data_IF_892328810387
#
_entry.id   IF_892328810387
#
_cell.length_a   1.000
_cell.length_b   1.000
_cell.length_c   1.000
_cell.angle_alpha   90.00
_cell.angle_beta   90.00
_cell.angle_gamma   90.00
#
_symmetry.space_group_name_H-M   'P 1'
#
loop_
_entity.id
_entity.type
_entity.pdbx_description
1 polymer ?
#
# COMPACT_ATOMS: atom_id res chain seq x y z
N UNK A 1 4.39 -7.83 -19.85
CA UNK A 1 4.18 -9.22 -19.39
C UNK A 1 3.30 -9.42 -18.41
N UNK A 2 2.36 -10.77 -18.96
CA UNK A 2 1.10 -11.10 -18.01
C UNK A 2 1.70 -11.59 -16.69
N UNK A 3 1.93 -11.09 -15.54
CA UNK A 3 2.29 -11.71 -14.10
C UNK A 3 1.17 -13.45 -13.74
N UNK A 4 1.50 -13.91 -13.93
CA UNK A 4 1.16 -14.98 -13.78
C UNK A 4 0.91 -15.53 -12.35
N UNK A 5 -0.51 -15.35 -11.40
CA UNK A 5 -0.20 -15.58 -10.04
C UNK A 5 -0.09 -17.30 -9.54
N UNK A 6 0.28 -17.90 -8.89
CA UNK A 6 0.24 -19.10 -8.22
C UNK A 6 -0.60 -19.10 -7.65
N UNK A 7 -1.92 -19.69 -7.96
CA UNK A 7 -3.25 -19.93 -7.15
C UNK A 7 -2.94 -20.55 -5.51
N UNK A 8 -2.10 -21.68 -5.81
CA UNK A 8 -1.77 -22.40 -4.67
C UNK A 8 -0.95 -21.36 -3.51
N UNK A 9 -0.21 -21.13 -3.44
CA UNK A 9 0.96 -19.84 -2.87
C UNK A 9 -0.21 -19.11 -2.36
N UNK A 10 -1.21 -18.47 -3.24
CA UNK A 10 -2.04 -17.25 -2.48
C UNK A 10 -2.83 -18.08 -1.57
N UNK A 11 -3.90 -19.20 -1.96
CA UNK A 11 -5.00 -19.70 -1.29
C UNK A 11 -3.95 -20.50 0.23
N UNK A 12 -2.59 -20.91 0.03
CA UNK A 12 -2.05 -21.49 1.61
C UNK A 12 -1.47 -20.47 2.26
N UNK A 13 -1.00 -19.53 1.71
CA UNK A 13 -0.75 -17.89 2.93
C UNK A 13 -2.24 -17.49 3.15
N UNK A 14 -3.04 -16.93 2.23
CA UNK A 14 -4.68 -16.60 3.16
C UNK A 14 -4.96 -17.89 3.86
N UNK A 15 -5.19 -19.01 3.99
CA UNK A 15 -5.40 -19.78 4.97
C UNK A 15 -4.59 -20.12 6.17
N UNK A 16 -3.32 -19.63 6.20
CA UNK A 16 -2.33 -19.73 7.09
C UNK A 16 -2.65 -18.25 8.26
N UNK A 17 -2.64 -17.24 7.40
CA UNK A 17 -2.95 -15.86 7.75
C UNK A 17 -4.52 -16.17 8.72
N UNK A 18 -5.62 -16.31 7.98
CA UNK A 18 -6.43 -16.91 8.39
C UNK A 18 -6.82 -17.80 9.94
N UNK A 19 -6.09 -18.39 9.95
CA UNK A 19 -5.80 -19.28 11.41
C UNK A 19 -5.19 -18.62 12.30
N UNK A 20 -4.69 -17.38 12.45
CA UNK A 20 -4.16 -16.98 13.30
C UNK A 20 -5.13 -16.12 13.98
N UNK A 21 -6.13 -15.84 13.69
CA UNK A 21 -6.97 -15.15 14.19
C UNK A 21 -6.66 -13.71 14.92
N UNK A 22 -5.80 -13.00 13.85
CA UNK A 22 -5.03 -11.55 14.55
C UNK A 22 -6.16 -10.49 14.78
N UNK A 23 -6.08 -10.09 15.72
CA UNK A 23 -6.72 -9.06 16.21
C UNK A 23 -5.80 -7.73 15.76
N UNK A 24 -7.05 -6.95 15.61
CA UNK A 24 -6.31 -5.65 14.34
C UNK A 24 -5.94 -4.69 15.17
N UNK A 25 -5.42 -4.44 16.42
CA UNK A 25 -4.12 -3.99 18.03
C UNK A 25 -2.64 -4.80 16.66
N UNK A 26 -2.68 -5.61 16.92
CA UNK A 26 -1.65 -6.46 16.48
C UNK A 26 -1.64 -6.32 14.34
N UNK A 27 -2.44 -5.78 14.12
CA UNK A 27 -2.17 -6.31 12.17
C UNK A 27 -1.53 -4.86 12.21
N UNK A 28 -0.61 -5.12 11.33
CA UNK A 28 0.88 -4.35 10.04
C UNK A 28 -0.28 -4.16 8.96
N UNK A 29 -0.62 -2.60 8.26
CA UNK A 29 -1.03 -2.37 7.18
C UNK A 29 -0.03 -1.33 6.29
N UNK A 30 0.53 -2.46 5.42
CA UNK A 30 1.10 -1.32 4.58
C UNK A 30 0.72 -1.42 3.05
N UNK A 31 0.84 -0.07 2.88
CA UNK A 31 0.21 0.70 1.59
C UNK A 31 1.13 1.91 0.98
N UNK A 32 1.31 1.06 -0.39
CA UNK A 32 1.53 2.10 -1.74
C UNK A 32 1.33 3.30 -1.92
N UNK A 33 1.62 4.46 -2.19
CA UNK A 33 1.45 5.56 -2.30
C UNK A 33 0.66 5.68 -3.99
N UNK A 34 1.30 5.46 -4.83
CA UNK A 34 1.06 5.56 -6.36
C UNK A 34 -0.30 5.08 -6.83
N UNK A 35 -1.19 5.29 -7.59
CA UNK A 35 -2.54 4.68 -7.49
C UNK A 35 -2.96 3.59 -6.83
N UNK A 36 -2.48 4.00 -5.35
CA UNK A 36 -3.22 3.05 -4.08
C UNK A 36 -3.73 4.08 -3.18
N UNK A 37 -2.84 4.83 -2.48
CA UNK A 37 -4.14 6.33 -1.77
C UNK A 37 -3.75 7.18 -2.75
N UNK A 38 -3.41 7.40 -3.75
CA UNK A 38 -2.88 9.12 -4.57
C UNK A 38 -3.15 8.83 -6.12
N UNK A 39 -3.26 9.23 -6.78
CA UNK A 39 -3.83 9.43 -8.33
C UNK A 39 -3.23 9.79 -9.13
N UNK A 40 -1.91 8.83 -8.74
CA UNK A 40 -0.80 8.70 -9.82
C UNK A 40 -0.81 9.31 -11.12
N UNK A 41 -1.77 7.75 -11.96
CA UNK A 41 -2.12 7.82 -13.05
C UNK A 41 -3.06 8.48 -13.62
N UNK A 42 -2.84 10.26 -14.20
CA UNK A 42 -4.19 10.98 -14.32
C UNK A 42 -4.66 11.16 -15.79
N UNK A 43 -5.01 11.51 -16.21
CA UNK A 43 -5.38 11.62 -17.83
C UNK A 43 -4.00 11.26 -18.88
N UNK A 44 -3.69 10.24 -19.42
CA UNK A 44 -3.01 9.94 -20.49
C UNK A 44 -2.31 8.57 -19.89
N UNK A 45 -2.28 8.03 -18.72
CA UNK A 45 -1.87 6.56 -18.35
C UNK A 45 -0.25 7.20 -18.31
N UNK A 46 0.28 5.62 -17.71
CA UNK A 46 1.54 5.98 -16.52
C UNK A 46 2.32 5.95 -17.55
N UNK A 47 2.37 6.02 -18.60
CA UNK A 47 3.75 6.76 -19.35
C UNK A 47 4.04 8.15 -19.34
N UNK A 48 2.88 8.69 -19.20
CA UNK A 48 2.76 10.04 -19.14
C UNK A 48 2.78 10.56 -17.92
N UNK A 49 2.66 9.91 -16.93
CA UNK A 49 2.46 9.65 -15.31
C UNK A 49 4.31 10.10 -14.93
N UNK A 50 4.92 8.74 -15.61
CA UNK A 50 5.93 8.90 -15.12
C UNK A 50 7.33 10.06 -16.10
N UNK A 51 6.74 10.67 -17.20
CA UNK A 51 7.47 11.48 -17.53
C UNK A 51 7.46 13.23 -16.33
N UNK A 52 6.21 13.47 -15.80
CA UNK A 52 5.63 14.28 -14.95
C UNK A 52 6.48 14.20 -13.54
N UNK A 53 6.33 12.58 -13.13
CA UNK A 53 6.90 12.84 -12.26
C UNK A 53 8.65 12.53 -11.60
N UNK A 54 9.30 13.18 -12.86
CA UNK A 54 10.51 13.74 -12.89
C UNK A 54 10.29 15.11 -12.53
N UNK A 55 9.29 15.77 -12.85
CA UNK A 55 9.02 17.60 -12.39
C UNK A 55 8.96 17.82 -11.32
N UNK A 56 9.16 18.86 -10.36
CA UNK A 56 9.39 19.42 -9.54
C UNK A 56 7.58 19.40 -8.84
N UNK A 57 7.33 19.25 -7.75
CA UNK A 57 6.54 19.41 -7.32
C UNK A 57 5.07 18.44 -7.81
N UNK A 58 5.45 17.04 -8.58
CA UNK A 58 4.65 16.60 -9.10
C UNK A 58 3.84 15.26 -7.77
N UNK A 59 4.40 14.87 -7.04
CA UNK A 59 4.30 14.14 -6.09
C UNK A 59 3.08 14.90 -5.04
N UNK A 60 3.91 15.71 -4.45
CA UNK A 60 2.72 16.89 -3.39
C UNK A 60 1.40 17.24 -3.69
N UNK A 61 1.39 17.09 -5.66
CA UNK A 61 0.31 17.88 -5.77
C UNK A 61 -0.77 16.70 -6.41
N UNK A 62 -0.46 15.38 -6.18
CA UNK A 62 -1.37 14.40 -6.45
C UNK A 62 -2.39 14.27 -5.50
N UNK A 63 -3.72 14.06 -6.06
CA UNK A 63 -4.87 13.89 -5.60
C UNK A 63 -4.88 12.66 -4.73
N UNK A 64 -5.71 12.69 -3.85
CA UNK A 64 -5.87 11.53 -2.76
C UNK A 64 -7.58 10.98 -3.00
N UNK A 65 -7.24 9.62 -3.38
CA UNK A 65 -8.80 8.74 -3.51
C UNK A 65 -9.36 9.37 -2.15
N UNK A 66 -11.21 8.88 -2.56
CA UNK A 66 -12.00 9.46 -1.90
C UNK A 66 -11.99 8.34 -0.79
N UNK A 67 -12.05 8.55 0.25
CA UNK A 67 -12.45 7.55 1.49
C UNK A 67 -11.18 7.12 2.01
N UNK A 68 -9.73 7.50 1.45
CA UNK A 68 -8.67 7.13 1.91
C UNK A 68 -8.39 7.43 3.79
N UNK A 69 -8.25 9.14 3.81
CA UNK A 69 -8.21 9.82 4.91
C UNK A 69 -9.15 9.21 6.18
N UNK A 70 -10.35 9.28 5.76
CA UNK A 70 -11.44 8.69 6.79
C UNK A 70 -10.92 7.12 6.98
N UNK A 71 -10.91 6.52 5.95
CA UNK A 71 -10.62 5.10 6.35
C UNK A 71 -9.38 4.62 7.01
N UNK A 72 -8.26 5.56 6.80
CA UNK A 72 -6.94 4.97 7.21
C UNK A 72 -7.10 5.53 9.23
N UNK A 73 -7.59 6.77 8.95
CA UNK A 73 -7.55 6.92 10.35
C UNK A 73 -8.37 6.45 11.50
N UNK A 74 -9.67 5.86 10.77
CA UNK A 74 -10.45 4.63 11.25
C UNK A 74 -10.04 3.28 11.76
N UNK A 75 -9.19 2.70 11.12
CA UNK A 75 -8.23 2.12 11.17
C UNK A 75 -7.54 1.85 12.31
N UNK A 76 -6.53 3.18 12.18
CA UNK A 76 -5.83 3.36 13.34
C UNK A 76 -6.55 3.90 14.78
N UNK A 77 -7.52 4.28 15.07
CA UNK A 77 -8.64 4.31 15.70
C UNK A 77 -8.88 2.91 16.72
N UNK A 78 -9.07 1.92 15.56
CA UNK A 78 -8.97 0.35 15.66
C UNK A 78 -7.97 -0.22 16.62
N UNK A 79 -6.87 0.82 16.54
CA UNK A 79 -5.12 0.09 17.01
C UNK A 79 -4.72 -0.70 15.93
N UNK A 80 -5.10 -0.37 14.59
CA UNK A 80 -4.00 -1.28 13.25
C UNK A 80 -2.91 0.04 13.37
N UNK A 81 -1.91 -0.44 12.83
CA UNK A 81 -0.88 -0.06 13.25
C UNK A 81 -0.51 -0.11 10.88
N UNK A 82 -0.64 1.62 10.81
CA UNK A 82 -0.39 1.22 9.37
C UNK A 82 1.05 2.24 8.90
N UNK A 83 1.48 1.64 7.79
CA UNK A 83 2.65 1.88 7.21
C UNK A 83 2.34 2.56 6.06
N UNK A 84 3.20 3.60 5.78
CA UNK A 84 3.43 3.83 4.26
C UNK A 84 4.77 3.14 3.55
N UNK A 85 4.70 2.42 2.81
CA UNK A 85 5.63 1.49 1.61
C UNK A 85 5.77 2.09 0.61
N UNK A 86 6.11 2.98 -0.14
CA UNK A 86 6.24 3.61 -1.89
C UNK A 86 7.42 3.86 -1.97
N UNK A 87 7.61 3.11 -3.44
CA UNK A 87 8.76 3.19 -4.01
C UNK A 87 9.07 5.05 -4.74
N UNK A 88 9.69 5.55 -4.58
CA UNK A 88 10.22 6.86 -5.35
C UNK A 88 11.50 6.78 -6.55
N UNK A 89 11.12 7.60 -7.53
CA UNK A 89 12.53 7.86 -8.77
C UNK A 89 13.32 8.35 -8.05
N UNK A 90 14.86 8.24 -8.56
CA UNK A 90 15.68 9.23 -8.38
C UNK A 90 15.68 9.91 -9.56
N UNK A 91 15.77 11.24 -9.29
CA UNK A 91 15.46 12.46 -10.03
C UNK A 91 17.03 13.21 -10.31
N UNK A 92 17.51 13.58 -11.52
CA UNK A 92 18.65 14.16 -11.79
C UNK A 92 18.93 15.43 -10.03
N UNK A 93 19.95 15.57 -9.89
CA UNK A 93 20.07 16.29 -8.39
C UNK A 93 20.42 18.11 -9.42
N UNK A 94 19.55 18.63 -9.03
CA UNK A 94 19.48 20.02 -9.47
C UNK A 94 18.95 20.63 -8.15
N UNK A 95 19.87 21.90 -7.89
CA UNK A 95 19.93 22.71 -7.13
C UNK A 95 18.20 23.04 -6.54
N UNK A 96 17.29 23.27 -7.68
CA UNK A 96 15.92 23.82 -7.68
C UNK A 96 15.09 23.19 -7.74
N UNK A 97 15.22 21.44 -7.51
CA UNK A 97 14.40 20.72 -8.01
C UNK A 97 14.36 19.60 -6.64
N UNK A 98 12.94 19.38 -5.47
CA UNK A 98 12.88 18.78 -4.40
C UNK A 98 13.00 17.43 -5.06
N UNK A 99 13.50 16.41 -3.94
CA UNK A 99 13.56 14.81 -4.35
C UNK A 99 11.91 14.53 -4.20
N UNK A 100 11.63 13.66 -5.06
CA UNK A 100 10.32 12.70 -4.91
C UNK A 100 10.20 12.47 -3.50
N UNK A 101 10.83 12.09 -3.01
CA UNK A 101 11.02 11.61 -1.58
C UNK A 101 10.38 12.55 -0.69
N UNK A 102 10.78 13.93 -0.95
CA UNK A 102 10.45 14.92 0.39
C UNK A 102 9.29 15.43 -0.34
N UNK A 103 8.91 15.25 -1.40
CA UNK A 103 7.37 15.88 -2.25
C UNK A 103 6.73 14.70 -2.01
N UNK A 104 6.87 13.40 -1.42
CA UNK A 104 5.92 12.27 -0.81
C UNK A 104 5.76 12.68 0.49
N UNK A 105 6.84 12.74 1.53
CA UNK A 105 6.92 13.45 2.88
C UNK A 105 5.59 14.07 2.78
N UNK A 106 6.04 15.27 2.21
CA UNK A 106 5.26 16.62 1.92
C UNK A 106 3.51 16.25 1.88
N UNK A 107 2.88 15.64 0.64
CA UNK A 107 1.71 14.86 0.41
C UNK A 107 1.29 13.96 1.81
N UNK A 108 2.12 13.24 2.65
CA UNK A 108 1.71 12.80 3.41
C UNK A 108 1.48 13.47 4.82
N UNK A 109 1.99 14.51 4.89
CA UNK A 109 2.15 15.53 6.10
C UNK A 109 0.84 16.39 5.60
N UNK A 110 0.49 16.28 4.18
CA UNK A 110 -0.68 16.98 4.02
C UNK A 110 -2.08 16.21 4.02
N UNK A 111 -2.08 15.03 3.92
CA UNK A 111 -3.51 14.62 3.99
C UNK A 111 -3.44 13.27 4.56
N UNK A 112 -2.40 12.90 5.22
CA UNK A 112 -2.21 11.38 6.08
C UNK A 112 -1.46 12.11 7.71
N UNK A 113 -1.35 13.12 8.31
CA UNK A 113 -0.35 13.71 9.33
C UNK A 113 -0.33 12.77 10.44
N UNK A 114 -1.23 11.96 10.44
CA UNK A 114 -1.30 11.05 11.64
C UNK A 114 -0.76 10.21 11.46
N UNK A 115 -0.17 9.24 10.56
CA UNK A 115 1.24 8.40 10.42
C UNK A 115 2.37 8.94 10.28
N UNK A 116 3.06 8.40 11.57
CA UNK A 116 4.58 9.20 11.89
C UNK A 116 5.71 8.68 10.85
N UNK A 117 6.05 9.87 11.44
CA UNK A 117 7.61 9.75 10.51
C UNK A 117 8.21 8.28 10.06
N UNK A 118 8.44 7.53 11.22
CA UNK A 118 9.14 6.02 11.19
C UNK A 118 8.58 5.20 10.46
N UNK A 119 7.03 5.25 10.39
CA UNK A 119 6.10 4.23 9.83
C UNK A 119 6.61 4.96 8.18
N UNK A 120 6.35 5.56 7.67
CA UNK A 120 7.05 6.33 5.71
C UNK A 120 8.43 5.77 5.68
N UNK A 121 7.89 4.26 4.82
CA UNK A 121 9.16 3.59 4.33
C UNK A 121 9.25 4.23 2.72
N UNK A 122 9.69 5.07 2.52
CA UNK A 122 9.67 5.86 1.29
C UNK A 122 11.12 5.34 0.69
N UNK A 123 11.40 4.11 -0.55
CA UNK A 123 12.50 3.61 -1.13
C UNK A 123 12.48 3.67 -2.42
N UNK A 124 13.94 3.54 -2.60
CA UNK A 124 13.86 3.96 -4.13
C UNK A 124 13.08 3.06 -5.03
N UNK A 125 12.88 3.25 -6.34
CA UNK A 125 12.32 2.39 -6.64
C UNK A 125 13.03 1.07 -7.63
N UNK A 126 13.05 0.18 -7.81
CA UNK A 126 13.22 -1.12 -7.83
C UNK A 126 13.94 -2.23 -6.54
N UNK A 127 13.98 -1.55 -5.63
CA UNK A 127 13.54 -1.98 -4.34
C UNK A 127 12.21 -2.98 -3.73
N UNK A 128 13.03 -3.94 -3.56
CA UNK A 128 12.00 -5.02 -3.05
C UNK A 128 11.16 -4.93 -1.49
N UNK A 129 9.77 -4.57 -2.09
CA UNK A 129 9.18 -3.89 -1.17
C UNK A 129 9.04 -5.31 -0.04
N UNK A 130 8.35 -6.59 0.02
CA UNK A 130 8.73 -7.66 0.80
C UNK A 130 9.66 -7.79 1.53
N UNK A 131 11.14 -7.32 0.77
CA UNK A 131 11.91 -7.49 1.89
C UNK A 131 11.93 -6.35 2.95
N UNK A 132 11.73 -5.45 1.96
CA UNK A 132 11.70 -4.52 3.18
C UNK A 132 10.82 -4.32 4.16
N UNK A 133 9.56 -5.01 4.19
CA UNK A 133 8.36 -5.49 5.34
C UNK A 133 9.15 -6.52 6.03
N UNK A 134 10.03 -7.24 5.62
CA UNK A 134 10.85 -8.43 6.80
C UNK A 134 11.73 -7.80 7.38
N UNK A 135 12.12 -6.76 7.43
CA UNK A 135 12.96 -6.31 7.82
C UNK A 135 12.54 -5.44 9.08
N UNK A 136 11.68 -4.67 9.48
CA UNK A 136 10.53 -4.18 10.18
C UNK A 136 9.22 -4.76 10.68
N UNK A 137 8.81 -5.69 10.06
CA UNK A 137 7.86 -6.40 10.83
C UNK A 137 7.68 -7.79 10.76
N UNK A 138 7.19 -8.89 11.67
CA UNK A 138 7.00 -9.93 11.82
C UNK A 138 6.10 -10.50 10.64
N UNK A 139 6.24 -11.07 9.21
CA UNK A 139 5.29 -10.59 8.18
C UNK A 139 4.05 -11.67 8.75
N UNK A 140 3.86 -12.41 9.58
CA UNK A 140 2.95 -13.25 10.24
C UNK A 140 1.25 -12.09 10.61
N UNK A 141 1.66 -11.08 11.04
CA UNK A 141 0.45 -10.07 11.30
C UNK A 141 0.38 -8.91 10.18
N UNK A 142 0.98 -9.05 9.18
CA UNK A 142 1.13 -8.16 7.81
C UNK A 142 0.14 -8.36 6.96
N UNK A 143 -0.70 -7.56 6.31
CA UNK A 143 -0.90 -7.55 4.89
C UNK A 143 -0.40 -6.06 4.62
N UNK A 144 -0.23 -6.19 2.70
CA UNK A 144 0.07 -5.18 2.05
C UNK A 144 -0.80 -4.97 0.90
N UNK A 145 -1.02 -3.50 0.60
CA UNK A 145 -1.78 -3.29 -0.42
C UNK A 145 -1.16 -2.46 -1.63
N UNK A 146 -1.51 -2.91 -2.69
CA UNK A 146 -0.47 -2.10 -3.79
C UNK A 146 -1.32 -2.16 -5.28
N UNK A 147 -1.15 -1.50 -5.92
CA UNK A 147 -1.73 -1.71 -6.93
C UNK A 147 -1.00 -2.53 -8.25
N UNK A 148 0.15 -2.41 -7.69
CA UNK A 148 1.47 -3.07 -8.78
C UNK A 148 1.37 -4.59 -8.52
N UNK A 149 0.84 -5.04 -9.81
CA UNK A 149 0.61 -6.60 -9.42
C UNK A 149 1.89 -7.45 -9.07
N UNK A 150 3.42 -7.45 -9.93
CA UNK A 150 4.52 -7.65 -9.01
C UNK A 150 4.52 -7.72 -7.63
N UNK A 151 4.54 -6.33 -6.73
CA UNK A 151 4.14 -6.32 -5.39
C UNK A 151 3.58 -7.44 -5.22
N UNK A 152 2.67 -7.35 -5.24
CA UNK A 152 1.44 -8.54 -4.89
C UNK A 152 2.26 -9.81 -5.10
N UNK A 153 2.70 -10.02 -5.98
CA UNK A 153 2.74 -11.48 -6.01
C UNK A 153 4.88 -11.74 -5.32
N UNK A 154 5.34 -10.77 -5.23
CA UNK A 154 6.32 -11.04 -4.29
C UNK A 154 5.96 -10.74 -2.82
N UNK A 155 5.03 -10.22 -2.26
CA UNK A 155 4.15 -10.28 -1.16
C UNK A 155 4.10 -11.98 -0.64
N UNK A 156 3.47 -12.35 -1.51
CA UNK A 156 2.78 -13.91 -1.74
C UNK A 156 4.17 -14.88 -1.77
N UNK A 157 5.24 -14.23 -2.42
CA UNK A 157 6.42 -15.24 -2.48
C UNK A 157 7.11 -15.52 -0.73
N UNK A 158 7.06 -13.91 -0.11
CA UNK A 158 7.66 -13.51 1.07
C UNK A 158 6.82 -14.34 2.05
N UNK A 159 5.40 -14.98 1.55
CA UNK A 159 3.83 -15.42 2.50
C UNK A 159 3.62 -14.35 3.27
N UNK A 160 3.77 -13.09 2.82
CA UNK A 160 2.45 -11.70 3.31
C UNK A 160 0.96 -11.92 2.57
N UNK A 161 0.48 -11.35 2.88
CA UNK A 161 -1.09 -11.51 2.12
C UNK A 161 -1.56 -9.55 1.62
N UNK A 162 -0.92 -10.10 0.04
CA UNK A 162 -1.27 -9.17 -0.40
C UNK A 162 -2.69 -8.87 -1.31
N UNK A 163 -3.11 -7.33 -1.02
CA UNK A 163 -4.05 -6.95 -1.36
C UNK A 163 -4.17 -6.28 -2.34
N UNK A 164 -4.46 -6.58 -3.43
CA UNK A 164 -4.62 -5.73 -4.85
C UNK A 164 -5.42 -4.50 -4.96
N UNK A 165 -5.01 -3.89 -4.94
CA UNK A 165 -5.74 -1.94 -5.53
C UNK A 165 -6.03 -2.07 -7.04
N UNK A 166 -7.34 -2.25 -7.47
CA UNK A 166 -7.93 -2.36 -8.50
C UNK A 166 -9.16 -1.47 -8.88
N UNK A 167 -8.78 -0.92 -10.53
CA UNK A 167 -9.86 0.17 -10.88
C UNK A 167 -10.81 -0.47 -11.46
N UNK A 168 -10.63 -1.66 -12.06
CA UNK A 168 -11.20 -2.85 -13.23
C UNK A 168 -11.94 -3.71 -12.29
N UNK A 169 -12.87 -4.16 -12.93
CA UNK A 169 -14.06 -5.06 -12.29
C UNK A 169 -13.25 -6.92 -12.75
N UNK A 170 -11.75 -7.16 -13.06
CA UNK A 170 -10.96 -7.75 -13.64
C UNK A 170 -10.75 -8.91 -12.09
N UNK A 171 -11.66 -10.01 -12.04
CA UNK A 171 -11.07 -10.76 -10.32
C UNK A 171 -9.58 -11.28 -10.48
N UNK A 172 -9.00 -11.44 -9.94
CA UNK A 172 -7.75 -11.67 -9.84
C UNK A 172 -7.78 -12.84 -8.24
N UNK A 173 -6.75 -14.11 -8.31
CA UNK A 173 -6.98 -14.71 -7.10
C UNK A 173 -6.55 -14.24 -5.95
N UNK A 174 -6.19 -13.47 -5.60
CA UNK A 174 -5.40 -12.50 -4.52
C UNK A 174 -7.05 -11.85 -4.25
N UNK A 175 -7.20 -11.25 -2.65
CA UNK A 175 -7.93 -10.21 -2.16
C UNK A 175 -7.85 -8.69 -3.53
N UNK A 176 -8.81 -8.17 -3.49
CA UNK A 176 -8.68 -6.93 -4.05
C UNK A 176 -10.20 -5.88 -3.22
N UNK A 177 -9.55 -4.33 -3.28
CA UNK A 177 -10.34 -3.80 -3.30
C UNK A 177 -10.30 -2.67 -4.58
N UNK A 178 -11.41 -2.04 -4.38
CA UNK A 178 -11.59 -1.08 -5.87
C UNK A 178 -11.99 0.23 -4.98
N UNK A 179 -12.94 0.30 -4.04
CA UNK A 179 -12.71 1.33 -2.94
C UNK A 179 -12.16 1.01 -1.44
N UNK A 180 -11.40 2.29 -0.93
CA UNK A 180 -10.99 2.13 0.48
C UNK A 180 -11.98 1.13 1.57
N UNK A 181 -12.92 1.42 1.59
CA UNK A 181 -13.73 0.93 2.47
C UNK A 181 -13.65 -0.65 2.02
N UNK A 182 -13.52 -0.89 0.65
CA UNK A 182 -13.72 -2.61 0.87
C UNK A 182 -12.63 -3.20 1.64
N UNK A 183 -11.32 -2.43 2.26
CA UNK A 183 -10.59 -3.16 3.21
C UNK A 183 -11.41 -4.06 4.50
N UNK A 184 -12.59 -3.41 4.60
CA UNK A 184 -13.38 -3.57 5.97
C UNK A 184 -14.04 -5.32 5.66
N UNK A 185 -14.57 -5.58 4.66
CA UNK A 185 -15.09 -6.74 3.68
C UNK A 185 -13.40 -7.79 4.08
N UNK A 186 -13.28 -6.79 3.35
CA UNK A 186 -11.41 -8.15 3.24
C UNK A 186 -10.81 -8.44 4.71
N UNK A 187 -10.83 -7.50 5.43
CA UNK A 187 -10.32 -8.07 6.79
C UNK A 187 -11.17 -8.71 7.54
N UNK A 188 -12.67 -8.62 7.43
CA UNK A 188 -13.31 -9.94 8.20
C UNK A 188 -13.55 -11.24 6.90
N UNK A 189 -13.32 -11.12 6.21
CA UNK A 189 -13.24 -12.43 5.30
C UNK A 189 -11.55 -12.72 5.79
N UNK A 190 -10.57 -11.81 5.82
CA UNK A 190 -9.50 -12.93 6.62
C UNK A 190 -9.26 -13.26 8.26
N UNK A 191 -10.50 -13.13 8.82
CA UNK A 191 -10.66 -12.99 10.21
C UNK A 191 -9.79 -12.38 10.77
N UNK A 192 -9.55 -11.42 10.72
CA UNK A 192 -9.29 -9.92 11.44
C UNK A 192 -9.91 -9.90 12.42
N UNK A 193 -9.86 -10.20 13.86
CA UNK A 193 -10.90 -9.40 14.91
C UNK A 193 -10.85 -8.16 15.25
N UNK A 194 -12.18 -7.56 15.23
CA UNK A 194 -12.31 -5.87 15.35
C UNK A 194 -13.08 -6.28 16.69
N UNK A 195 -12.62 -5.56 17.81
CA UNK A 195 -13.06 -5.69 19.21
C UNK A 195 -13.30 -3.91 18.98
N UNK A 196 -14.83 -3.84 19.10
CA UNK A 196 -14.94 -2.26 19.53
C UNK A 196 -15.31 -2.00 21.00
N UNK A 197 -14.17 -1.09 20.97
CA UNK A 197 -14.63 -0.70 22.89
C UNK A 197 -15.81 0.43 23.06
N UNK A 198 -15.91 -0.63 24.32
CA UNK A 198 -17.53 -0.38 24.64
C UNK A 198 -17.92 0.74 25.57
#
# INVERSE_FOLDING_TARGET
MCTKYDKKKIKKTIKKFKKREINIKDLNIFLDIDNTLALFSQKGGDAIACKLAQEDGYYENLPIFHCVEDTLMYLTRLGANIWILSAYPLREQNENIHSAKDEKNRWLDKYLPFIPTERRLLIPVGTNKAEVIDSVCNRKTVIFIDDYGQNILHAYEAGIVGIKKTYSGKKRPCPQIQDFYDIFKVLNKLNVKIEEEK
#
